data_IF_785413364117
#
_entry.id   IF_785413364117
#
_cell.length_a   1.000
_cell.length_b   1.000
_cell.length_c   1.000
_cell.angle_alpha   90.00
_cell.angle_beta   90.00
_cell.angle_gamma   90.00
#
_symmetry.space_group_name_H-M   'P 1'
#
loop_
_entity.id
_entity.type
_entity.pdbx_description
1 polymer ?
#
# COMPACT_ATOMS: atom_id res chain seq x y z
N UNK A 1 15.13 -13.29 3.06
CA UNK A 1 15.83 -11.63 2.42
C UNK A 1 14.24 -10.56 3.41
N UNK A 2 15.12 -9.24 3.17
CA UNK A 2 14.00 -8.16 3.71
C UNK A 2 13.51 -7.79 3.19
N UNK A 3 12.72 -7.12 3.75
CA UNK A 3 11.56 -5.80 2.67
C UNK A 3 10.95 -5.03 3.50
N UNK A 4 11.21 -3.73 2.63
CA UNK A 4 10.57 -2.34 2.72
C UNK A 4 9.42 -2.64 2.74
N UNK A 5 8.14 -2.62 4.23
CA UNK A 5 6.84 -3.34 4.60
C UNK A 5 5.90 -1.53 4.23
N UNK A 6 5.19 -1.25 4.02
CA UNK A 6 4.07 -0.32 3.51
C UNK A 6 2.79 -0.93 4.28
N UNK A 7 2.33 0.03 5.08
CA UNK A 7 0.81 -0.74 5.56
C UNK A 7 -0.12 0.45 5.11
N UNK A 8 -1.09 -0.37 4.58
CA UNK A 8 -2.57 0.50 4.12
C UNK A 8 -3.96 -0.19 4.19
N UNK A 9 -4.50 0.99 3.27
CA UNK A 9 -6.11 0.23 3.14
C UNK A 9 -6.41 -0.46 1.64
N UNK A 10 -5.20 0.89 0.84
CA UNK A 10 -5.27 0.20 -0.60
C UNK A 10 -6.68 0.56 -1.41
N UNK A 11 -7.35 1.70 -0.86
CA UNK A 11 -8.86 1.88 -0.86
C UNK A 11 -9.38 2.86 -2.45
N UNK A 12 -8.80 2.37 -4.04
CA UNK A 12 -8.41 1.83 -4.07
C UNK A 12 -7.05 2.36 -4.67
N UNK A 13 -5.87 0.80 -4.71
CA UNK A 13 -4.22 1.09 -5.57
C UNK A 13 -4.61 2.19 -6.57
N UNK A 14 -3.71 3.37 -6.29
CA UNK A 14 -3.34 4.46 -7.38
C UNK A 14 -2.21 4.82 -7.42
N UNK A 15 -1.65 6.09 -8.88
CA UNK A 15 -0.30 6.06 -9.07
C UNK A 15 0.37 7.10 -7.66
N UNK A 16 -0.19 7.31 -6.79
CA UNK A 16 0.48 8.09 -5.38
C UNK A 16 0.79 6.91 -4.67
N UNK A 17 0.13 5.91 -4.62
CA UNK A 17 0.70 4.48 -4.08
C UNK A 17 1.88 4.22 -4.88
N UNK A 18 1.55 3.94 -6.11
CA UNK A 18 2.63 3.39 -6.70
C UNK A 18 4.17 4.26 -6.97
N UNK A 19 4.02 5.50 -6.63
CA UNK A 19 5.48 6.59 -6.20
C UNK A 19 5.37 5.85 -5.17
N UNK A 20 4.70 5.54 -3.73
CA UNK A 20 5.44 5.36 -2.57
C UNK A 20 6.27 3.74 -2.77
N UNK A 21 5.86 3.04 -3.38
CA UNK A 21 6.68 1.99 -3.30
C UNK A 21 8.13 2.18 -3.97
N UNK A 22 7.97 2.60 -4.96
CA UNK A 22 8.81 3.24 -6.10
C UNK A 22 9.94 3.88 -5.23
N UNK A 23 10.04 4.43 -4.42
CA UNK A 23 10.94 4.81 -3.34
C UNK A 23 11.81 4.06 -3.29
N UNK A 24 11.49 2.81 -2.58
CA UNK A 24 12.49 1.60 -2.53
C UNK A 24 12.75 0.94 -3.04
N UNK A 25 11.80 0.62 -4.51
CA UNK A 25 12.03 -0.65 -5.64
C UNK A 25 13.47 -0.29 -6.23
N UNK A 26 13.27 1.32 -6.53
CA UNK A 26 14.28 1.96 -7.56
C UNK A 26 16.02 2.04 -6.57
N UNK A 27 15.98 1.51 -4.97
CA UNK A 27 17.19 1.42 -4.35
C UNK A 27 17.36 -0.25 -4.15
N UNK A 28 16.43 -0.63 -5.68
CA UNK A 28 16.77 -2.53 -4.94
C UNK A 28 16.26 -2.98 -4.26
N UNK A 29 15.74 -2.17 -3.05
CA UNK A 29 15.09 -3.01 -2.30
C UNK A 29 13.93 -4.01 -2.77
N UNK A 30 13.13 -5.00 -1.85
CA UNK A 30 12.40 -5.77 -2.26
C UNK A 30 11.20 -5.13 -1.08
N UNK A 31 9.51 -4.90 -2.11
CA UNK A 31 8.79 -4.51 -0.93
C UNK A 31 7.48 -5.33 -0.55
N UNK A 32 7.23 -4.95 0.77
CA UNK A 32 5.84 -6.07 1.06
C UNK A 32 4.99 -4.90 1.68
N UNK A 33 4.05 -5.22 0.79
CA UNK A 33 2.30 -4.77 0.85
C UNK A 33 1.73 -5.00 1.64
N UNK A 34 1.02 -4.45 2.71
CA UNK A 34 0.42 -4.72 4.11
C UNK A 34 -1.07 -4.32 3.68
N UNK A 35 -2.23 -4.80 3.34
CA UNK A 35 -3.19 -4.38 3.25
C UNK A 35 -4.18 -4.88 4.76
N UNK A 36 -4.79 -3.97 5.48
CA UNK A 36 -5.50 -3.71 6.94
C UNK A 36 -6.83 -4.23 6.51
N UNK A 37 -7.53 -5.36 6.85
CA UNK A 37 -8.28 -6.09 7.11
C UNK A 37 -9.49 -5.26 7.52
N UNK A 38 -10.15 -4.62 7.01
CA UNK A 38 -11.37 -3.84 7.63
C UNK A 38 -12.75 -3.74 6.97
N UNK A 39 -13.36 -3.68 7.65
CA UNK A 39 -14.87 -3.47 7.51
C UNK A 39 -15.34 -3.70 6.50
N UNK A 40 -16.42 -3.43 4.93
CA UNK A 40 -16.80 -2.95 4.24
C UNK A 40 -17.44 -1.93 4.26
N UNK A 41 -17.36 -0.95 4.04
CA UNK A 41 -18.11 0.17 4.20
C UNK A 41 -18.00 2.05 2.77
N UNK A 42 -18.78 3.06 3.13
CA UNK A 42 -18.36 4.17 1.89
C UNK A 42 -16.78 4.30 2.11
N UNK A 43 -16.23 4.53 2.92
CA UNK A 43 -14.81 4.49 3.08
C UNK A 43 -13.96 3.12 2.68
N UNK A 44 -14.12 2.22 2.46
CA UNK A 44 -13.66 1.26 2.41
C UNK A 44 -14.55 -0.11 1.37
N UNK A 45 -14.88 0.81 0.46
CA UNK A 45 -15.85 -0.25 -0.51
C UNK A 45 -15.31 -1.66 -0.67
N UNK A 46 -14.14 -1.71 -0.85
CA UNK A 46 -13.57 -3.04 -1.32
C UNK A 46 -13.19 -3.99 -0.62
N UNK A 47 -13.55 -5.28 -0.13
CA UNK A 47 -13.07 -6.42 -0.27
C UNK A 47 -11.55 -6.57 -0.11
N UNK A 48 -10.97 -6.90 1.19
CA UNK A 48 -9.45 -7.26 1.23
C UNK A 48 -9.06 -8.06 0.43
N UNK A 49 -9.42 -8.97 0.03
CA UNK A 49 -9.36 -10.02 -0.96
C UNK A 49 -9.22 -9.34 -2.61
N UNK A 50 -10.17 -8.51 -2.84
CA UNK A 50 -10.10 -7.93 -4.04
C UNK A 50 -9.13 -7.07 -4.09
N UNK A 51 -9.17 -6.49 -3.02
CA UNK A 51 -7.42 -5.20 -3.03
C UNK A 51 -6.52 -5.92 -3.55
N UNK A 52 -6.22 -6.93 -2.63
CA UNK A 52 -4.96 -7.68 -2.91
C UNK A 52 -5.03 -8.54 -4.37
N UNK A 53 -6.09 -8.79 -5.34
CA UNK A 53 -5.71 -9.54 -6.21
C UNK A 53 -5.94 -8.09 -7.45
N UNK A 54 -6.49 -7.15 -6.96
CA UNK A 54 -5.82 -5.71 -7.75
C UNK A 54 -4.59 -5.56 -7.48
N UNK A 55 -3.72 -5.16 -6.63
CA UNK A 55 -2.69 -4.81 -6.37
C UNK A 55 -1.70 -5.73 -6.85
N UNK A 56 -1.78 -6.99 -7.15
CA UNK A 56 -0.93 -8.62 -7.67
C UNK A 56 -1.15 -8.06 -8.94
N UNK A 57 -2.37 -8.05 -9.98
CA UNK A 57 -2.34 -7.99 -11.18
C UNK A 57 -1.99 -6.80 -11.74
N UNK A 58 -2.10 -5.45 -11.05
CA UNK A 58 -1.47 -4.24 -11.76
C UNK A 58 0.38 -4.77 -11.23
N UNK A 59 0.85 -5.34 -10.75
CA UNK A 59 2.03 -5.40 -10.05
C UNK A 59 2.73 -6.92 -10.57
N UNK A 60 1.95 -7.41 -11.30
CA UNK A 60 1.93 -8.81 -11.78
C UNK A 60 3.50 -9.01 -12.10
N UNK A 61 4.37 -8.38 -12.67
CA UNK A 61 5.92 -9.06 -13.00
C UNK A 61 6.85 -8.37 -12.18
N UNK A 62 6.39 -7.54 -11.04
CA UNK A 62 7.31 -7.27 -9.93
C UNK A 62 7.10 -8.53 -8.70
N UNK A 63 5.64 -8.93 -8.70
CA UNK A 63 5.09 -9.88 -8.04
C UNK A 63 5.77 -11.54 -8.27
N UNK A 64 5.77 -11.82 -9.31
CA UNK A 64 6.45 -12.64 -9.76
C UNK A 64 8.16 -12.88 -10.26
N UNK A 65 8.69 -11.35 -10.27
CA UNK A 65 10.18 -11.57 -9.92
C UNK A 65 10.37 -11.67 -8.34
N UNK A 66 9.45 -11.86 -7.70
CA UNK A 66 9.87 -12.03 -6.18
C UNK A 66 10.13 -10.43 -5.47
N UNK A 67 10.16 -9.17 -6.31
CA UNK A 67 10.47 -7.72 -6.26
C UNK A 67 9.26 -7.75 -5.39
N UNK A 68 8.06 -7.97 -5.17
CA UNK A 68 6.82 -7.31 -4.10
C UNK A 68 6.74 -8.57 -3.97
N UNK A 69 5.78 -8.51 -2.51
CA UNK A 69 4.81 -9.69 -2.18
C UNK A 69 3.39 -8.57 -1.25
N UNK A 70 2.27 -9.37 -1.56
CA UNK A 70 1.69 -8.88 -1.01
C UNK A 70 0.72 -9.84 0.26
N UNK A 71 0.39 -9.44 1.31
CA UNK A 71 -0.32 -9.50 2.22
C UNK A 71 -1.45 -9.33 2.65
N UNK A 72 -2.79 -10.00 3.85
CA UNK A 72 -3.70 -8.92 4.66
C UNK A 72 -3.22 -9.29 5.71
N UNK A 73 -3.43 -8.43 6.48
CA UNK A 73 -2.86 -8.39 8.24
C UNK A 73 -4.60 -7.89 9.09
N UNK A 74 -4.42 -8.61 10.15
CA UNK A 74 -5.65 -7.68 10.50
C UNK A 74 -5.52 -6.18 10.83
N UNK A 75 -6.55 -5.54 11.05
CA UNK A 75 -6.63 -4.11 11.75
C UNK A 75 -5.91 -3.55 12.44
N UNK A 76 -5.42 -2.58 12.39
CA UNK A 76 -4.18 -2.21 13.53
C UNK A 76 -4.30 -0.86 13.89
N UNK A 77 -4.60 -0.77 15.29
CA UNK A 77 -4.53 0.92 15.89
C UNK A 77 -3.26 1.49 15.81
N UNK A 78 -1.58 0.45 15.64
CA UNK A 78 -0.44 1.96 15.60
C UNK A 78 0.43 0.55 15.65
N UNK A 79 1.76 1.11 15.30
CA UNK A 79 2.59 0.54 15.23
C UNK A 79 3.74 0.56 15.87
N UNK A 80 4.21 -0.13 16.72
CA UNK A 80 5.57 -0.02 17.93
C UNK A 80 6.46 -0.62 17.50
N UNK A 81 7.53 0.25 18.66
CA UNK A 81 8.81 0.17 18.58
C UNK A 81 9.62 0.37 19.73
N UNK A 82 10.60 -0.71 19.89
CA UNK A 82 11.22 -0.24 21.29
C UNK A 82 12.95 -0.31 20.61
N UNK A 83 13.55 0.03 21.72
CA UNK A 83 15.59 0.26 21.19
C UNK A 83 15.86 -1.09 20.50
N UNK A 84 16.75 -1.07 19.41
CA UNK A 84 17.27 -2.02 18.99
C UNK A 84 16.68 -2.58 18.27
N UNK A 85 15.77 -2.80 17.29
CA UNK A 85 14.83 -3.57 16.34
C UNK A 85 15.20 -3.66 15.30
N UNK A 86 16.44 -3.53 14.68
CA UNK A 86 17.10 -3.38 13.68
C UNK A 86 16.34 -3.30 12.56
N UNK A 87 15.64 -2.29 12.10
CA UNK A 87 15.05 -1.98 10.90
C UNK A 87 14.69 -0.51 10.99
N UNK A 88 14.74 0.35 9.97
CA UNK A 88 14.84 1.69 9.74
C UNK A 88 13.25 2.16 10.02
N UNK A 89 12.62 3.17 10.15
CA UNK A 89 11.44 3.77 10.09
C UNK A 89 11.89 5.21 9.15
N UNK A 90 11.20 4.96 7.93
CA UNK A 90 11.08 5.97 6.96
C UNK A 90 9.79 6.63 6.46
N UNK A 91 10.29 8.20 6.51
CA UNK A 91 8.77 8.57 5.85
C UNK A 91 9.63 9.09 4.31
N UNK A 92 8.16 8.80 3.33
CA UNK A 92 8.72 9.48 2.34
C UNK A 92 7.40 10.77 1.53
N UNK A 93 7.81 12.12 1.66
CA UNK A 93 6.98 12.95 1.44
C UNK A 93 6.78 12.91 -0.12
N UNK A 94 5.51 13.05 -0.51
CA UNK A 94 5.48 12.81 -2.61
C UNK A 94 5.68 14.58 -2.47
N UNK A 95 6.13 14.98 -3.68
CA UNK A 95 5.86 15.84 -4.72
C UNK A 95 4.90 16.59 -4.58
N UNK A 96 3.71 17.82 -5.08
CA UNK A 96 2.46 18.51 -4.69
C UNK A 96 1.89 17.37 -5.64
N UNK A 97 2.60 16.93 -7.50
CA UNK A 97 1.69 16.67 -8.18
C UNK A 97 1.28 15.21 -7.85
N UNK A 98 1.22 14.75 -7.35
CA UNK A 98 1.14 13.06 -6.43
C UNK A 98 0.77 13.16 -5.22
N UNK A 99 0.87 13.96 -4.23
CA UNK A 99 -0.02 14.41 -2.96
C UNK A 99 -1.06 14.68 -3.54
N UNK A 100 -1.60 15.19 -4.60
CA UNK A 100 -2.83 15.77 -4.89
C UNK A 100 -3.64 14.25 -4.96
N UNK A 101 -3.20 13.48 -5.68
CA UNK A 101 -3.92 11.65 -5.90
C UNK A 101 -4.04 11.50 -4.69
N UNK A 102 -5.90 11.03 -4.70
CA UNK A 102 -6.44 10.58 -2.78
C UNK A 102 -7.31 9.37 -3.68
N UNK A 103 -7.55 8.51 -2.64
CA UNK A 103 -8.48 7.57 -2.62
C UNK A 103 -9.42 7.80 -2.31
N UNK A 104 -9.95 8.85 -0.94
CA UNK A 104 -10.97 9.66 -0.98
C UNK A 104 -11.76 9.96 -2.24
N UNK A 105 -10.98 11.35 -2.75
CA UNK A 105 -11.30 11.81 -4.28
C UNK A 105 -11.79 10.85 -4.89
N UNK A 106 -10.79 9.39 -5.70
CA UNK A 106 -11.12 8.30 -6.57
C UNK A 106 -12.66 7.57 -6.30
N UNK A 107 -12.87 7.39 -4.85
CA UNK A 107 -14.00 6.74 -4.46
C UNK A 107 -14.86 8.09 -4.91
N UNK A 108 -14.93 9.23 -4.43
CA UNK A 108 -16.41 9.70 -4.46
C UNK A 108 -16.52 10.09 -6.30
N UNK A 109 -15.37 9.92 -6.91
CA UNK A 109 -16.10 10.19 -8.35
C UNK A 109 -16.66 8.66 -8.39
N UNK A 110 -16.27 7.59 -8.10
CA UNK A 110 -16.73 6.25 -8.44
C UNK A 110 -18.01 6.12 -8.34
N UNK A 111 -18.52 6.53 -7.28
CA UNK A 111 -19.86 6.45 -6.54
C UNK A 111 -20.69 7.55 -6.74
N UNK A 112 -20.32 8.45 -7.03
CA UNK A 112 -20.89 9.84 -7.39
C UNK A 112 -21.70 9.02 -8.75
N UNK A 113 -23.12 9.26 -8.51
CA UNK A 113 -24.30 9.40 -9.16
C UNK A 113 -24.51 10.84 -9.78
#
# INVERSE_FOLDING_TARGET
MKYSMFIGRWQPWHDGHRWLIDQRLNEGKSVLICIRKVSTNDKNPYDPEDVKNNIENELQDLVKSKRIKVIIIPDIESVNYGRGVGYDIIEHIPPDSIGKISATKIRKKLFRK
#
